data_IF_361552282393
#
_entry.id   IF_361552282393
#
_cell.length_a   1.000
_cell.length_b   1.000
_cell.length_c   1.000
_cell.angle_alpha   90.00
_cell.angle_beta   90.00
_cell.angle_gamma   90.00
#
_symmetry.space_group_name_H-M   'P 1'
#
loop_
_entity.id
_entity.type
_entity.pdbx_description
1 polymer ?
#
# COMPACT_ATOMS: atom_id res chain seq x y z
N UNK A 1 -11.12 16.44 13.02
CA UNK A 1 -10.45 16.79 12.61
C UNK A 1 -10.05 15.25 12.18
N UNK A 2 -9.83 14.86 10.50
CA UNK A 2 -10.01 13.42 10.33
C UNK A 2 -8.55 13.10 9.91
N UNK A 3 -7.90 11.68 10.93
CA UNK A 3 -6.53 11.82 11.02
C UNK A 3 -6.54 10.84 9.71
N UNK A 4 -5.30 11.13 8.79
CA UNK A 4 -5.39 10.92 7.47
C UNK A 4 -4.62 8.95 7.38
N UNK A 5 -4.04 8.99 8.82
CA UNK A 5 -3.29 7.48 8.72
C UNK A 5 -4.25 6.65 9.24
N UNK A 6 -5.97 6.70 9.82
CA UNK A 6 -6.69 6.39 9.97
C UNK A 6 -6.88 5.04 9.21
N UNK A 7 -6.79 3.63 9.49
CA UNK A 7 -7.21 2.53 8.61
C UNK A 7 -5.96 2.21 7.54
N UNK A 8 -5.10 3.14 6.74
CA UNK A 8 -4.65 3.15 5.71
C UNK A 8 -3.41 2.00 5.91
N UNK A 9 -3.14 1.39 7.16
CA UNK A 9 -2.13 0.32 7.60
C UNK A 9 -3.09 -1.04 7.00
N UNK A 10 -4.17 -1.31 7.25
CA UNK A 10 -4.87 -2.54 7.19
C UNK A 10 -5.81 -2.79 5.81
N UNK A 11 -6.39 -1.84 5.47
CA UNK A 11 -7.49 -1.51 4.05
C UNK A 11 -6.15 -2.08 3.08
N UNK A 12 -6.63 -3.18 2.33
CA UNK A 12 -5.60 -3.40 0.78
C UNK A 12 -5.97 -2.31 -0.03
N UNK A 13 -4.88 -1.69 -0.47
CA UNK A 13 -4.77 -1.15 -1.28
C UNK A 13 -5.11 -1.44 -3.19
N UNK A 14 -4.54 -3.29 -3.07
CA UNK A 14 -4.52 -3.92 -4.19
C UNK A 14 -6.12 -4.39 -4.90
N UNK A 15 -6.92 -4.40 -3.56
CA UNK A 15 -8.42 -4.63 -3.61
C UNK A 15 -9.34 -3.66 -3.50
N UNK A 16 -8.62 -2.79 -3.68
CA UNK A 16 -9.00 -0.97 -3.38
C UNK A 16 -10.41 -0.77 -2.42
N UNK A 17 -9.92 -1.86 -1.39
CA UNK A 17 -10.85 -1.31 -0.37
C UNK A 17 -10.92 0.11 -0.11
N UNK A 18 -12.03 -0.04 1.02
CA UNK A 18 -12.87 1.22 1.00
C UNK A 18 -12.18 1.33 2.62
N UNK A 19 -11.56 2.71 2.90
CA UNK A 19 -10.89 2.81 4.04
C UNK A 19 -11.58 3.94 4.79
N UNK A 20 -12.53 3.44 6.58
CA UNK A 20 -12.65 4.01 7.02
C UNK A 20 -12.39 5.78 7.65
N UNK A 21 -13.15 6.69 8.12
CA UNK A 21 -12.64 8.02 8.27
C UNK A 21 -12.91 7.04 9.99
N UNK A 22 -11.82 7.89 10.78
CA UNK A 22 -11.43 7.43 12.01
C UNK A 22 -13.06 7.88 12.89
N UNK A 23 -13.67 7.36 13.90
CA UNK A 23 -15.09 7.31 14.82
C UNK A 23 -15.92 6.79 13.71
N UNK A 24 -15.44 6.63 12.24
CA UNK A 24 -17.17 6.81 11.04
C UNK A 24 -16.78 5.33 10.68
N UNK A 25 -16.17 4.20 11.46
CA UNK A 25 -16.18 2.41 10.87
C UNK A 25 -17.13 2.08 10.97
N UNK A 26 -17.87 1.32 9.96
CA UNK A 26 -18.91 0.66 9.59
C UNK A 26 -18.66 -0.87 10.88
N UNK A 27 -19.96 -1.17 11.28
CA UNK A 27 -19.37 -2.68 12.44
C UNK A 27 -18.97 -3.46 11.87
N UNK A 28 -19.65 -4.08 10.38
CA UNK A 28 -18.92 -4.83 10.04
C UNK A 28 -17.71 -4.68 8.74
N UNK A 29 -16.96 -3.71 8.75
CA UNK A 29 -15.97 -3.23 7.98
C UNK A 29 -14.92 -4.24 8.14
N UNK A 30 -14.18 -5.11 7.57
CA UNK A 30 -13.13 -5.70 7.32
C UNK A 30 -12.41 -5.80 6.21
N UNK A 31 -10.73 -5.03 6.30
CA UNK A 31 -10.13 -5.58 5.32
C UNK A 31 -10.02 -7.16 4.27
N UNK A 32 -10.11 -6.65 2.85
CA UNK A 32 -9.96 -8.15 2.46
C UNK A 32 -8.44 -8.40 2.45
N UNK A 33 -7.53 -7.91 2.78
CA UNK A 33 -6.02 -8.31 3.05
C UNK A 33 -5.63 -7.56 4.39
N UNK A 34 -4.23 -8.64 4.82
CA UNK A 34 -3.81 -8.01 6.16
C UNK A 34 -2.37 -7.74 5.82
N UNK A 35 -1.92 -7.06 7.17
CA UNK A 35 -0.18 -7.05 7.44
C UNK A 35 0.01 -8.40 7.92
N UNK A 36 0.88 -8.85 7.58
CA UNK A 36 1.18 -10.07 8.25
C UNK A 36 2.68 -9.72 9.09
N UNK A 37 3.37 -9.17 8.62
CA UNK A 37 4.46 -8.80 9.76
C UNK A 37 4.94 -7.30 9.02
N UNK A 38 6.28 -6.69 10.23
CA UNK A 38 6.50 -5.88 9.42
C UNK A 38 7.27 -5.88 7.93
N UNK A 39 7.08 -4.71 6.95
CA UNK A 39 7.69 -4.80 5.39
C UNK A 39 6.62 -5.94 4.96
N UNK A 40 5.29 -6.84 5.51
CA UNK A 40 5.21 -7.57 4.75
C UNK A 40 3.30 -7.51 4.93
N UNK A 41 2.51 -7.29 3.25
CA UNK A 41 0.93 -7.18 3.66
C UNK A 41 0.81 -8.45 2.32
N UNK A 42 -0.13 -9.22 2.56
CA UNK A 42 -1.00 -9.75 1.80
C UNK A 42 -2.03 -9.79 1.47
N UNK A 43 -2.61 -9.40 0.27
CA UNK A 43 -3.81 -8.92 -0.63
C UNK A 43 -4.76 -10.07 -0.18
N UNK A 44 -6.00 -9.94 -0.67
CA UNK A 44 -7.32 -11.28 -0.96
C UNK A 44 -6.95 -11.91 -1.61
N UNK A 45 -6.40 -11.58 -2.44
CA UNK A 45 -5.66 -12.76 -4.24
C UNK A 45 -4.30 -13.66 -3.51
N UNK A 46 -3.58 -13.62 -2.60
CA UNK A 46 -2.21 -13.99 -1.99
C UNK A 46 -1.13 -13.21 -2.80
N UNK A 47 -1.62 -11.61 -3.20
CA UNK A 47 -0.56 -10.91 -3.36
C UNK A 47 0.06 -10.39 -2.32
N UNK A 48 1.64 -10.41 -2.44
CA UNK A 48 2.71 -9.98 -1.53
C UNK A 48 3.01 -8.52 -2.04
N UNK A 49 3.01 -7.54 -0.96
CA UNK A 49 3.58 -6.40 -0.98
C UNK A 49 4.14 -6.03 0.15
N UNK A 50 5.15 -4.74 -0.04
CA UNK A 50 5.79 -4.39 1.43
C UNK A 50 4.58 -3.51 1.87
N UNK A 51 4.57 -3.60 3.12
CA UNK A 51 3.12 -3.09 3.93
C UNK A 51 3.63 -1.75 3.69
N UNK A 52 4.65 -0.60 3.91
CA UNK A 52 4.47 0.70 3.75
C UNK A 52 4.50 1.31 2.34
N UNK A 53 4.60 0.40 1.41
CA UNK A 53 4.07 0.52 0.19
C UNK A 53 2.75 0.31 0.17
N UNK A 54 2.05 -0.56 0.56
CA UNK A 54 0.31 -0.56 0.85
C UNK A 54 -0.04 0.74 1.84
N UNK A 55 0.61 0.80 3.12
CA UNK A 55 0.44 2.46 3.31
C UNK A 55 0.32 3.79 2.48
N UNK A 56 1.68 3.50 1.79
CA UNK A 56 1.91 5.00 1.32
C UNK A 56 0.51 5.35 0.68
N UNK A 57 0.45 4.16 -0.26
CA UNK A 57 -0.57 4.24 -1.76
C UNK A 57 -2.02 4.35 -0.68
N UNK A 58 -2.66 3.81 0.14
CA UNK A 58 -3.59 4.12 0.98
C UNK A 58 -3.79 5.56 1.44
N UNK A 59 -2.76 6.28 1.73
CA UNK A 59 -2.34 7.64 2.05
C UNK A 59 -3.09 8.58 0.85
N UNK A 60 -2.23 8.21 -0.43
CA UNK A 60 -2.44 8.95 -1.43
C UNK A 60 -3.91 8.82 -1.92
N UNK A 61 -4.43 7.68 -1.74
CA UNK A 61 -5.71 7.39 -2.10
C UNK A 61 -6.57 8.36 -1.41
N UNK A 62 -6.32 8.32 -0.20
CA UNK A 62 -7.69 9.18 1.01
C UNK A 62 -6.99 10.83 0.68
N UNK A 63 -5.98 11.12 0.70
CA UNK A 63 -5.71 12.42 0.22
C UNK A 63 -5.81 13.23 -1.06
N UNK A 64 -6.13 12.21 -1.66
CA UNK A 64 -6.24 12.62 -3.73
C UNK A 64 -6.89 11.08 -3.94
N UNK A 65 -8.33 11.26 -3.66
CA UNK A 65 -8.93 10.31 -4.46
C UNK A 65 -9.29 9.77 -5.90
N UNK A 66 -8.73 10.75 -6.46
CA UNK A 66 -8.65 10.91 -8.00
C UNK A 66 -7.39 10.57 -8.65
N UNK A 67 -6.21 9.73 -7.91
CA UNK A 67 -4.57 10.09 -7.91
C UNK A 67 -4.55 8.93 -8.81
N UNK A 68 -5.44 7.95 -9.27
CA UNK A 68 -5.03 6.91 -10.33
C UNK A 68 -5.69 6.75 -11.57
N UNK A 69 -6.50 7.71 -11.57
CA UNK A 69 -8.04 8.36 -12.38
C UNK A 69 -7.95 9.33 -13.50
N UNK A 70 -7.19 10.47 -13.07
CA UNK A 70 -6.42 11.38 -14.13
C UNK A 70 -5.35 11.13 -14.73
N UNK A 71 -5.41 11.43 -16.11
CA UNK A 71 -4.25 11.33 -16.74
C UNK A 71 -3.33 13.00 -16.53
N UNK A 72 -3.94 13.61 -15.61
CA UNK A 72 -3.33 15.12 -15.66
C UNK A 72 -1.79 14.87 -14.72
N UNK A 73 -1.16 13.81 -14.47
CA UNK A 73 -0.80 13.73 -13.31
C UNK A 73 0.34 12.37 -13.75
N UNK A 74 1.97 12.27 -13.77
CA UNK A 74 2.65 11.26 -14.88
C UNK A 74 3.34 10.91 -13.06
N UNK A 75 3.97 9.61 -13.49
CA UNK A 75 4.80 9.36 -12.24
C UNK A 75 6.16 10.00 -13.05
N UNK A 76 6.92 10.69 -12.10
CA UNK A 76 7.82 11.46 -13.15
C UNK A 76 9.30 10.73 -13.45
N UNK A 77 9.33 9.36 -12.86
CA UNK A 77 9.94 8.41 -12.82
C UNK A 77 9.67 7.37 -12.62
N UNK A 78 9.70 6.43 -13.75
CA UNK A 78 8.98 5.10 -13.70
C UNK A 78 10.67 4.32 -13.28
N UNK A 79 10.54 3.24 -12.06
CA UNK A 79 11.58 2.27 -11.48
C UNK A 79 12.18 1.57 -12.71
N UNK A 80 13.18 1.47 -13.05
CA UNK A 80 13.49 0.01 -14.17
C UNK A 80 13.39 -1.20 -13.36
N UNK A 81 12.38 -2.13 -13.75
CA UNK A 81 12.71 -3.60 -13.20
C UNK A 81 13.67 -4.53 -13.83
N UNK A 82 15.16 -4.49 -12.58
CA UNK A 82 15.99 -5.23 -13.29
C UNK A 82 15.64 -7.03 -13.16
N UNK A 83 16.17 -7.73 -13.60
CA UNK A 83 16.16 -9.25 -13.41
C UNK A 83 17.85 -9.16 -12.24
N UNK A 84 17.34 -9.57 -11.55
CA UNK A 84 18.48 -9.91 -10.11
C UNK A 84 18.93 -11.37 -10.89
N UNK A 85 18.74 -12.01 -11.60
CA UNK A 85 18.94 -14.07 -12.18
C UNK A 85 20.44 -13.83 -12.17
N UNK A 86 21.36 -14.51 -11.58
CA UNK A 86 23.03 -14.56 -11.97
C UNK A 86 23.40 -13.14 -10.96
N UNK A 87 23.05 -12.45 -10.71
CA UNK A 87 23.23 -10.91 -9.74
C UNK A 87 23.54 -11.55 -8.20
N UNK A 88 24.32 -12.23 -7.54
CA UNK A 88 24.45 -12.85 -6.45
C UNK A 88 24.81 -10.84 -5.25
N UNK A 89 23.79 -11.16 -4.68
CA UNK A 89 23.13 -9.53 -3.61
C UNK A 89 24.61 -9.56 -2.85
N UNK A 90 25.70 -8.74 -3.18
CA UNK A 90 26.16 -8.59 -2.02
C UNK A 90 25.71 -8.13 -0.64
N UNK A 91 25.69 -9.25 -0.08
CA UNK A 91 25.11 -8.81 1.32
C UNK A 91 25.48 -7.48 2.00
N UNK A 92 25.40 -6.03 1.81
CA UNK A 92 26.01 -5.25 2.56
C UNK A 92 25.94 -5.12 3.70
N UNK A 93 26.34 -5.59 4.94
CA UNK A 93 26.07 -5.60 6.17
C UNK A 93 25.15 -4.25 6.78
N UNK A 94 24.47 -4.31 7.21
CA UNK A 94 23.70 -3.14 7.75
C UNK A 94 24.16 -3.09 8.94
N UNK A 95 24.84 -1.41 9.32
CA UNK A 95 25.36 -1.06 10.33
C UNK A 95 24.00 -0.98 11.40
#
# INVERSE_FOLDING_TARGET
MDNAESYTSKASFIDNDFIPVHGNKPVDWIPSGKRVKRGLYISQNGIAINADINGSYNILKKAFPKAFGIGDREVLVTPRKVNLEGYAPTMVIPF
#
